data_IF_030164025693
#
_entry.id   IF_030164025693
#
_cell.length_a   1.000
_cell.length_b   1.000
_cell.length_c   1.000
_cell.angle_alpha   90.00
_cell.angle_beta   90.00
_cell.angle_gamma   90.00
#
_symmetry.space_group_name_H-M   'P 1'
#
loop_
_entity.id
_entity.type
_entity.pdbx_description
1 polymer ?
#
# COMPACT_ATOMS: atom_id res chain seq x y z
N UNK A 1 0.97 7.35 6.39
CA UNK A 1 1.09 7.96 7.80
C UNK A 1 2.52 8.62 7.68
N UNK A 2 3.68 7.93 7.81
CA UNK A 2 4.97 7.96 7.96
C UNK A 2 5.77 8.53 7.11
N UNK A 3 5.40 8.86 6.09
CA UNK A 3 5.76 10.14 4.72
C UNK A 3 5.14 11.25 4.87
N UNK A 4 3.95 11.61 5.71
CA UNK A 4 3.13 12.86 6.13
C UNK A 4 3.63 13.12 7.35
N UNK A 5 4.13 12.63 8.15
CA UNK A 5 4.80 13.27 9.37
C UNK A 5 3.24 12.75 10.35
N UNK A 6 2.82 12.25 10.15
CA UNK A 6 1.72 12.35 11.46
C UNK A 6 1.09 11.17 12.05
N UNK A 7 1.85 9.81 11.86
CA UNK A 7 2.07 8.87 12.25
C UNK A 7 0.79 8.80 13.81
N UNK A 8 1.55 9.92 14.90
CA UNK A 8 1.26 10.16 16.31
C UNK A 8 -0.09 10.93 16.27
N UNK A 9 -0.73 11.55 15.59
CA UNK A 9 -1.84 12.10 14.55
C UNK A 9 -2.83 10.69 14.83
N UNK A 10 -2.85 9.97 13.72
CA UNK A 10 -3.60 8.99 13.34
C UNK A 10 -3.78 7.99 14.48
N UNK A 11 -2.77 7.61 15.65
CA UNK A 11 -3.14 7.22 16.90
C UNK A 11 -3.27 7.32 18.04
N UNK A 12 -3.41 8.87 18.18
CA UNK A 12 -4.17 9.97 19.18
C UNK A 12 -5.38 9.71 18.46
N UNK A 13 -5.88 9.60 17.24
CA UNK A 13 -7.67 9.81 16.50
C UNK A 13 -8.07 8.23 16.88
N UNK A 14 -7.09 6.98 16.48
CA UNK A 14 -7.49 5.59 16.62
C UNK A 14 -8.04 5.70 18.21
N UNK A 15 -7.39 5.92 19.01
CA UNK A 15 -7.53 6.34 20.71
C UNK A 15 -8.89 6.65 20.89
N UNK A 16 -8.68 7.83 20.02
CA UNK A 16 -10.15 9.00 20.79
C UNK A 16 -11.20 8.15 20.05
N UNK A 17 -11.32 7.49 19.52
CA UNK A 17 -12.36 7.03 18.37
C UNK A 17 -13.02 5.89 19.07
N UNK A 18 -12.46 5.47 20.25
CA UNK A 18 -12.63 4.00 21.14
C UNK A 18 -13.56 2.92 20.56
N UNK A 19 -13.05 2.98 19.47
CA UNK A 19 -13.38 1.58 18.28
C UNK A 19 -12.75 0.24 18.97
N UNK A 20 -13.48 -0.76 19.07
CA UNK A 20 -12.34 -2.22 18.91
C UNK A 20 -11.49 -2.47 18.06
N UNK A 21 -9.88 -2.85 18.38
CA UNK A 21 -8.78 -2.76 17.45
C UNK A 21 -9.12 -3.56 16.28
N UNK A 22 -9.95 -4.23 16.00
CA UNK A 22 -10.52 -5.59 15.05
C UNK A 22 -12.01 -4.64 14.41
N UNK A 23 -12.02 -3.49 14.51
CA UNK A 23 -13.13 -3.20 13.64
C UNK A 23 -12.06 -1.90 13.01
N UNK A 24 -11.08 -1.55 13.20
CA UNK A 24 -10.24 -0.52 12.30
C UNK A 24 -9.10 -1.47 11.79
N UNK A 25 -8.65 -1.15 9.67
CA UNK A 25 -8.13 -1.55 9.49
C UNK A 25 -6.54 -0.47 8.74
N UNK A 26 -5.82 -0.99 10.01
CA UNK A 26 -4.91 0.09 9.60
C UNK A 26 -3.53 -0.04 8.79
N UNK A 27 -3.11 0.96 7.55
CA UNK A 27 -2.31 0.42 6.56
C UNK A 27 -0.77 1.61 6.90
N UNK A 28 0.28 1.24 6.52
CA UNK A 28 1.29 2.28 6.50
C UNK A 28 2.24 1.97 5.53
N UNK A 29 3.28 2.27 5.27
CA UNK A 29 4.08 2.37 4.59
C UNK A 29 5.47 2.41 4.79
N UNK A 30 6.71 1.47 4.42
CA UNK A 30 8.06 2.14 4.08
C UNK A 30 8.25 3.32 3.59
N UNK A 31 8.77 4.20 4.27
CA UNK A 31 9.28 5.33 3.18
C UNK A 31 10.42 4.97 2.38
N UNK A 32 11.13 5.57 1.22
CA UNK A 32 11.56 5.53 0.17
C UNK A 32 13.30 5.34 1.10
N UNK A 33 13.32 6.05 2.05
CA UNK A 33 15.04 6.61 2.89
C UNK A 33 14.68 5.53 3.88
N UNK A 34 14.08 4.72 4.44
CA UNK A 34 13.99 3.77 5.48
C UNK A 34 13.90 2.50 4.62
N UNK A 35 14.19 2.06 3.43
CA UNK A 35 14.56 0.98 2.30
C UNK A 35 16.22 -0.04 3.25
N UNK A 36 15.83 -1.18 3.05
CA UNK A 36 17.13 -2.04 3.27
C UNK A 36 16.39 -2.80 3.98
N UNK A 37 16.96 -4.15 4.65
CA UNK A 37 16.45 -4.68 5.75
C UNK A 37 16.58 -4.03 7.23
N UNK A 38 17.59 -4.06 7.70
CA UNK A 38 17.69 -3.31 8.96
C UNK A 38 17.22 -1.71 9.33
N UNK A 39 16.56 -1.25 8.40
CA UNK A 39 16.61 0.43 8.08
C UNK A 39 14.72 -0.02 8.37
N UNK A 40 14.20 -0.77 7.67
CA UNK A 40 12.84 -1.51 7.68
C UNK A 40 12.78 -1.55 8.92
N UNK A 41 13.09 -2.58 9.27
CA UNK A 41 12.79 -3.25 10.99
C UNK A 41 12.86 -2.01 11.71
N UNK A 42 13.85 -0.63 11.71
CA UNK A 42 13.19 0.04 12.70
C UNK A 42 12.31 0.82 12.45
N UNK A 43 12.08 1.11 10.96
CA UNK A 43 11.05 1.88 10.42
C UNK A 43 9.45 1.55 11.04
N UNK A 44 9.58 0.50 10.85
CA UNK A 44 8.35 -0.74 11.54
C UNK A 44 7.96 -0.29 12.68
N UNK A 45 9.02 -0.72 13.32
CA UNK A 45 9.28 -0.28 15.16
C UNK A 45 8.07 1.04 15.69
N UNK A 46 9.11 2.08 14.80
CA UNK A 46 8.95 3.51 14.98
C UNK A 46 7.54 3.49 14.53
N UNK A 47 7.43 3.11 13.27
CA UNK A 47 5.34 2.97 13.44
C UNK A 47 4.73 2.96 14.38
N UNK A 48 4.78 1.30 14.93
CA UNK A 48 3.78 1.17 15.92
C UNK A 48 4.02 1.81 17.21
N UNK A 49 5.17 2.21 17.44
CA UNK A 49 5.20 2.97 18.54
C UNK A 49 4.46 4.58 18.43
N UNK A 50 4.46 5.00 17.71
CA UNK A 50 3.81 6.14 16.65
C UNK A 50 2.67 6.44 16.76
N UNK A 51 1.84 5.24 15.94
CA UNK A 51 0.66 5.09 16.08
C UNK A 51 0.27 4.24 17.48
N UNK A 52 0.63 3.67 18.27
CA UNK A 52 0.56 3.03 19.81
C UNK A 52 0.05 1.81 19.53
N UNK A 53 0.27 1.01 18.70
CA UNK A 53 -0.40 -0.08 18.20
C UNK A 53 0.55 -1.23 18.04
N UNK A 54 0.48 -2.72 18.59
CA UNK A 54 1.24 -3.64 18.51
C UNK A 54 1.55 -4.36 17.37
N UNK A 55 0.56 -4.38 16.27
CA UNK A 55 0.49 -4.69 15.31
C UNK A 55 -0.31 -4.43 14.44
N UNK A 56 0.15 -3.47 13.42
CA UNK A 56 -0.77 -3.03 11.68
C UNK A 56 -1.33 -4.55 10.98
N UNK A 57 -2.34 -4.22 10.40
CA UNK A 57 -2.94 -4.73 9.79
C UNK A 57 -2.45 -4.90 8.39
N UNK A 58 -2.11 -3.70 7.75
CA UNK A 58 -0.90 -4.37 5.95
C UNK A 58 0.08 -3.03 6.11
N UNK A 59 1.17 -3.80 5.55
CA UNK A 59 2.40 -2.82 5.55
C UNK A 59 2.50 -2.68 4.43
N UNK A 60 3.03 -1.60 3.32
CA UNK A 60 3.26 -1.49 1.82
C UNK A 60 4.46 -1.32 1.91
N UNK A 61 5.91 -1.39 0.98
CA UNK A 61 6.90 -1.18 0.63
C UNK A 61 6.28 0.41 -0.64
N UNK A 62 6.73 1.37 -0.23
CA UNK A 62 5.61 2.80 -0.77
C UNK A 62 6.62 3.03 -2.28
N UNK A 63 7.54 2.40 -2.63
CA UNK A 63 8.36 2.26 -4.11
C UNK A 63 8.65 1.55 -4.24
N UNK A 64 9.29 0.72 -5.87
CA UNK A 64 10.18 -0.20 -5.52
C UNK A 64 11.87 -0.02 -6.10
N UNK A 65 11.75 1.56 -6.23
CA UNK A 65 13.18 2.50 -6.60
C UNK A 65 14.51 1.29 -7.09
N UNK A 66 13.80 0.77 -8.20
CA UNK A 66 15.38 -0.48 -9.03
C UNK A 66 16.42 0.52 -9.20
N UNK A 67 17.04 1.04 -9.30
CA UNK A 67 17.98 1.92 -8.91
C UNK A 67 19.04 1.66 -8.05
N UNK A 68 18.43 1.43 -6.59
CA UNK A 68 18.85 1.28 -5.47
C UNK A 68 18.96 0.33 -4.93
N UNK A 69 18.40 -0.93 -5.71
CA UNK A 69 18.87 -2.42 -5.42
C UNK A 69 17.87 -2.79 -3.69
N UNK A 70 17.00 -1.90 -3.31
CA UNK A 70 16.83 -2.33 -2.01
C UNK A 70 15.29 -2.80 -1.34
N UNK A 71 14.91 -2.77 -2.96
CA UNK A 71 13.29 -3.77 -2.77
C UNK A 71 13.25 -5.04 -2.56
N UNK A 72 14.44 -6.05 -2.82
CA UNK A 72 14.45 -7.20 -1.95
C UNK A 72 14.48 -7.16 -0.57
N UNK A 73 15.86 -6.76 0.11
CA UNK A 73 16.15 -6.82 1.23
C UNK A 73 14.80 -5.64 2.04
N UNK A 74 14.32 -4.85 1.40
CA UNK A 74 13.24 -4.48 2.64
C UNK A 74 11.86 -5.63 2.37
N UNK A 75 11.24 -6.31 1.40
CA UNK A 75 10.99 -7.37 1.31
C UNK A 75 10.65 -8.19 2.16
N UNK A 76 12.24 -9.28 2.32
CA UNK A 76 12.95 -9.84 3.73
C UNK A 76 12.55 -8.97 4.78
N UNK A 77 13.04 -7.93 4.86
CA UNK A 77 12.68 -7.65 6.79
C UNK A 77 10.83 -7.60 6.70
N UNK A 78 9.71 -7.23 5.60
CA UNK A 78 8.55 -7.67 5.95
C UNK A 78 8.07 -8.65 6.03
N UNK A 79 8.87 -9.45 5.61
CA UNK A 79 8.27 -10.72 5.70
C UNK A 79 9.01 -11.34 7.05
N UNK A 80 9.40 -11.44 7.63
CA UNK A 80 10.50 -11.21 8.45
C UNK A 80 9.39 -10.65 9.99
N UNK A 81 9.00 -9.54 9.46
CA UNK A 81 7.97 -8.76 10.55
C UNK A 81 6.60 -9.82 10.72
N UNK A 82 6.14 -9.54 9.32
CA UNK A 82 5.42 -10.96 9.32
C UNK A 82 4.87 -12.11 9.92
N UNK A 83 6.13 -12.94 9.65
CA UNK A 83 6.29 -14.59 10.65
C UNK A 83 6.34 -14.23 12.10
N UNK A 84 6.76 -12.79 12.76
CA UNK A 84 6.58 -12.35 14.12
C UNK A 84 5.19 -11.99 14.34
N UNK A 85 4.41 -11.56 13.70
CA UNK A 85 3.07 -11.33 14.16
C UNK A 85 3.30 -9.86 14.07
N UNK A 86 3.98 -9.06 13.99
CA UNK A 86 4.27 -7.28 13.94
C UNK A 86 2.88 -7.09 12.77
N UNK A 87 2.93 -7.30 11.67
CA UNK A 87 2.08 -7.43 10.99
C UNK A 87 1.71 -8.51 10.20
N UNK A 88 -0.19 -8.47 10.05
CA UNK A 88 -0.68 -9.13 9.25
C UNK A 88 -1.17 -9.64 8.25
N UNK A 89 -0.78 -8.75 6.79
CA UNK A 89 -0.25 -8.62 5.74
C UNK A 89 0.28 -8.06 5.18
N UNK A 90 1.09 -8.12 4.00
CA UNK A 90 2.32 -7.10 4.03
C UNK A 90 1.72 -7.36 1.94
N UNK A 91 2.61 -6.30 1.82
CA UNK A 91 2.03 -5.41 -0.21
C UNK A 91 3.34 -4.83 -0.52
N UNK A 92 2.72 -4.27 -1.42
CA UNK A 92 3.87 -3.44 -1.94
C UNK A 92 3.00 -2.24 -2.47
N UNK A 93 3.46 -1.15 -3.15
CA UNK A 93 2.96 -0.01 -4.09
C UNK A 93 3.85 0.22 -5.13
N UNK A 94 3.11 0.47 -6.13
CA UNK A 94 4.02 1.15 -7.33
C UNK A 94 4.83 0.31 -8.12
N UNK A 95 4.98 -0.92 -7.68
CA UNK A 95 5.72 -1.76 -8.41
C UNK A 95 5.41 -2.24 -9.49
N UNK A 96 5.89 -2.72 -10.86
CA UNK A 96 5.44 -3.30 -11.93
C UNK A 96 6.00 -4.67 -12.07
N UNK A 97 5.65 -5.74 -13.36
CA UNK A 97 5.33 -6.93 -12.69
C UNK A 97 7.17 -7.48 -12.57
N UNK A 98 7.90 -7.24 -13.52
CA UNK A 98 9.57 -7.61 -12.89
C UNK A 98 10.01 -7.23 -11.45
N UNK A 99 9.35 -5.76 -10.80
CA UNK A 99 9.98 -5.59 -9.46
C UNK A 99 8.54 -6.64 -8.20
N UNK A 100 7.88 -7.05 -9.11
CA UNK A 100 7.07 -8.27 -8.12
C UNK A 100 7.76 -9.79 -8.67
N UNK A 101 7.99 -10.29 -9.45
CA UNK A 101 8.65 -11.21 -9.87
C UNK A 101 9.95 -11.65 -9.05
N UNK A 102 10.82 -10.22 -8.75
CA UNK A 102 12.15 -10.23 -8.01
C UNK A 102 12.01 -10.39 -6.49
N UNK A 103 10.57 -9.83 -6.19
CA UNK A 103 10.40 -10.21 -4.81
C UNK A 103 9.83 -11.24 -4.26
N UNK A 104 9.38 -11.87 -4.83
CA UNK A 104 8.77 -12.92 -4.79
C UNK A 104 9.87 -14.35 -5.04
N UNK A 105 10.85 -13.91 -5.97
CA UNK A 105 11.83 -15.12 -6.47
C UNK A 105 12.73 -14.57 -5.02
N UNK A 106 13.30 -14.03 -4.26
CA UNK A 106 13.76 -13.70 -3.54
C UNK A 106 13.77 -14.50 -2.15
N UNK A 107 12.15 -14.21 -1.51
CA UNK A 107 11.66 -14.65 -0.43
C UNK A 107 10.39 -16.03 -0.51
N UNK A 108 10.31 -16.06 -1.95
CA UNK A 108 9.31 -17.42 -1.65
C UNK A 108 7.54 -17.11 -1.89
N UNK A 109 7.39 -15.93 -1.26
CA UNK A 109 6.44 -14.95 -0.45
C UNK A 109 5.90 -13.54 -1.27
N UNK A 110 5.03 -14.15 -2.02
CA UNK A 110 4.81 -13.14 -2.73
C UNK A 110 3.66 -12.00 -2.03
N UNK A 111 3.58 -10.97 -2.71
CA UNK A 111 2.78 -9.54 -2.01
C UNK A 111 1.33 -10.23 -2.36
N UNK A 112 0.33 -9.74 -1.05
CA UNK A 112 -1.02 -9.77 -1.11
C UNK A 112 -1.53 -8.75 -1.80
N UNK A 113 -1.03 -7.49 -2.29
CA UNK A 113 -1.85 -5.98 -2.32
C UNK A 113 -0.37 -5.41 -3.47
N UNK A 114 -0.70 -5.19 -4.65
CA UNK A 114 0.17 -4.03 -4.98
C UNK A 114 -1.05 -2.55 -5.00
N UNK A 115 -0.63 -1.29 -4.64
CA UNK A 115 -1.48 -0.85 -4.67
C UNK A 115 -0.52 0.81 -5.71
N UNK A 116 -1.58 0.88 -6.58
CA UNK A 116 -0.73 1.76 -7.83
C UNK A 116 -1.68 2.68 -8.54
N UNK A 117 -1.29 3.64 -9.18
CA UNK A 117 -2.47 4.73 -9.78
C UNK A 117 -3.58 4.05 -10.82
N UNK A 118 -4.48 4.26 -10.09
CA UNK A 118 -5.45 3.72 -11.58
C UNK A 118 -7.07 4.65 -11.29
N UNK A 119 -6.90 5.26 -12.58
CA UNK A 119 -8.21 5.78 -12.41
C UNK A 119 -9.01 5.73 -14.03
N UNK A 120 -9.46 6.19 -15.16
CA UNK A 120 -10.69 6.06 -16.09
C UNK A 120 -9.29 6.44 -16.75
N UNK A 121 -8.46 7.34 -16.92
CA UNK A 121 -7.49 7.73 -17.81
C UNK A 121 -6.07 7.03 -17.77
N UNK A 122 -5.81 6.61 -16.76
CA UNK A 122 -5.14 5.59 -16.49
C UNK A 122 -4.90 4.23 -15.87
N UNK A 123 -5.31 3.28 -16.45
CA UNK A 123 -6.03 1.82 -16.83
C UNK A 123 -5.22 0.94 -16.08
N UNK A 124 -4.22 0.75 -16.70
CA UNK A 124 -2.99 -0.04 -16.19
C UNK A 124 -3.76 -1.82 -16.39
N UNK A 125 -4.10 -1.85 -17.61
CA UNK A 125 -4.61 -2.91 -18.07
C UNK A 125 -3.88 -4.62 -17.99
N UNK A 126 -2.17 -4.35 -18.55
CA UNK A 126 -1.59 -5.62 -18.18
C UNK A 126 -0.94 -5.43 -16.66
N UNK A 127 -0.67 -5.14 -16.34
CA UNK A 127 -0.56 -4.75 -14.75
C UNK A 127 -1.64 -5.60 -14.20
N UNK A 128 -2.79 -5.37 -14.21
CA UNK A 128 -4.03 -6.01 -13.17
C UNK A 128 -4.37 -6.90 -14.06
N UNK A 129 -4.46 -7.37 -15.31
CA UNK A 129 -4.17 -9.26 -15.58
C UNK A 129 -3.20 -9.71 -14.83
N UNK A 130 -1.77 -8.86 -14.64
CA UNK A 130 -0.75 -10.12 -13.81
C UNK A 130 -1.21 -10.20 -12.57
N UNK A 131 -1.63 -9.12 -11.89
CA UNK A 131 -2.58 -8.96 -10.33
C UNK A 131 -3.25 -10.34 -10.69
N UNK A 132 -4.25 -10.65 -11.14
CA UNK A 132 -5.68 -10.89 -11.63
C UNK A 132 -5.05 -12.65 -11.58
N UNK A 133 -4.25 -13.02 -12.48
CA UNK A 133 -3.38 -13.96 -12.78
C UNK A 133 -2.84 -14.45 -11.31
N UNK A 134 -1.66 -14.41 -10.67
CA UNK A 134 -1.45 -14.40 -9.98
C UNK A 134 -2.00 -14.09 -8.08
N UNK A 135 -3.40 -13.82 -8.41
CA UNK A 135 -3.90 -13.46 -6.91
C UNK A 135 -3.56 -12.38 -6.43
N UNK A 136 -3.18 -11.49 -6.64
CA UNK A 136 -2.82 -10.05 -6.24
C UNK A 136 -3.63 -9.22 -6.31
N UNK A 137 -4.58 -8.33 -5.29
CA UNK A 137 -5.35 -7.81 -5.26
C UNK A 137 -4.84 -6.40 -5.73
N UNK A 138 -5.17 -5.57 -6.70
CA UNK A 138 -4.89 -4.61 -7.00
C UNK A 138 -5.99 -3.13 -6.26
N UNK A 139 -5.32 -2.72 -5.81
CA UNK A 139 -5.58 -0.99 -4.66
C UNK A 139 -5.10 0.01 -5.56
N UNK A 140 -6.65 0.46 -5.54
CA UNK A 140 -5.95 2.39 -6.32
C UNK A 140 -5.51 3.48 -5.52
N UNK A 141 -4.22 4.39 -5.98
CA UNK A 141 -4.23 5.49 -5.18
C UNK A 141 -4.87 6.31 -6.46
N UNK A 142 -4.97 7.52 -6.01
CA UNK A 142 -5.66 8.56 -6.77
C UNK A 142 -6.87 8.09 -7.99
N UNK A 143 -7.94 7.23 -7.65
CA UNK A 143 -9.06 6.78 -7.93
C UNK A 143 -9.70 8.23 -8.91
N UNK A 144 -9.65 9.38 -8.29
CA UNK A 144 -10.46 10.75 -8.85
C UNK A 144 -9.21 11.28 -9.33
N UNK A 145 -8.02 11.33 -10.24
CA UNK A 145 -7.30 11.85 -10.68
C UNK A 145 -6.89 13.24 -9.91
N UNK A 146 -7.05 13.16 -8.56
CA UNK A 146 -5.86 14.08 -7.68
C UNK A 146 -7.02 15.58 -8.06
N UNK A 147 -8.31 15.88 -8.57
CA UNK A 147 -8.90 16.91 -8.63
C UNK A 147 -8.84 17.24 -10.36
N UNK A 148 -8.14 16.50 -11.18
CA UNK A 148 -8.55 16.62 -12.40
C UNK A 148 -9.84 16.28 -13.03
N UNK A 149 -9.56 16.19 -14.53
CA UNK A 149 -11.01 16.32 -15.02
C UNK A 149 -11.58 15.11 -15.38
N UNK A 150 -11.37 14.11 -14.39
CA UNK A 150 -11.99 12.53 -14.30
C UNK A 150 -13.52 13.20 -13.78
N UNK A 151 -13.56 13.73 -12.78
CA UNK A 151 -15.25 14.27 -12.28
C UNK A 151 -16.14 15.17 -13.11
N UNK A 152 -15.80 15.66 -13.80
CA UNK A 152 -16.36 16.28 -14.88
C UNK A 152 -16.51 15.83 -16.21
N UNK A 153 -15.51 15.09 -16.65
CA UNK A 153 -15.69 14.10 -17.92
C UNK A 153 -17.34 14.11 -18.42
N UNK A 154 -17.35 14.24 -19.80
CA UNK A 154 -18.59 14.24 -20.13
C UNK A 154 -18.91 12.58 -20.29
N UNK A 155 -18.03 11.56 -20.68
CA UNK A 155 -18.44 9.81 -20.77
C UNK A 155 -18.78 10.09 -19.18
N UNK A 156 -17.84 10.10 -18.21
CA UNK A 156 -17.93 9.76 -16.83
C UNK A 156 -19.76 10.42 -16.43
N UNK A 157 -19.83 11.69 -16.59
CA UNK A 157 -20.79 12.01 -16.20
C UNK A 157 -22.24 11.07 -16.89
N UNK A 158 -22.04 10.96 -17.87
CA UNK A 158 -23.05 10.28 -18.77
C UNK A 158 -23.14 9.25 -18.06
N UNK A 159 -22.18 7.98 -17.51
CA UNK A 159 -22.56 6.68 -17.07
C UNK A 159 -22.86 7.00 -15.60
N UNK A 160 -22.64 7.93 -14.75
CA UNK A 160 -23.29 8.06 -13.67
C UNK A 160 -24.96 8.69 -13.59
N UNK A 161 -24.92 9.29 -14.60
CA UNK A 161 -26.67 9.60 -14.49
C UNK A 161 -27.22 8.78 -15.05
N UNK A 162 -26.97 7.66 -15.99
CA UNK A 162 -27.08 6.41 -16.22
C UNK A 162 -27.80 5.40 -15.02
N UNK A 163 -26.78 5.40 -14.55
CA UNK A 163 -26.76 4.73 -12.85
C UNK A 163 -27.46 5.38 -11.49
N UNK A 164 -27.56 6.45 -11.70
CA UNK A 164 -28.49 7.15 -10.73
C UNK A 164 -27.26 8.00 -9.27
N UNK A 165 -26.33 7.62 -10.23
CA UNK A 165 -24.64 8.24 -8.96
C UNK A 165 -23.94 9.46 -9.68
N UNK A 166 -22.91 9.75 -8.65
CA UNK A 166 -22.64 10.69 -8.96
C UNK A 166 -21.28 10.26 -9.52
N UNK A 167 -20.18 11.60 -10.04
CA UNK A 167 -19.35 11.01 -10.62
C UNK A 167 -18.10 11.29 -9.66
#
# INVERSE_FOLDING_TARGET
>A
ARGYGNEEGVGRALKAAGLPRDEVFVTSKVPNEDQGYDSTLRSVESSLADLGLEELDLHLIHWPRPTEGLAADTWKALVHLHEQGYIRSIGVSNFRIEDLELVEAETGVRPVLNQIELHPYFTQLELREYHASKGIITESWSPLGQGGGELTDPVIEKIASAHGATT
#
